data_IF_818239550426
#
_entry.id   IF_818239550426
#
_cell.length_a   1.000
_cell.length_b   1.000
_cell.length_c   1.000
_cell.angle_alpha   90.00
_cell.angle_beta   90.00
_cell.angle_gamma   90.00
#
_symmetry.space_group_name_H-M   'P 1'
#
loop_
_entity.id
_entity.type
_entity.pdbx_description
1 polymer ?
#
# COMPACT_ATOMS: atom_id res chain seq x y z
N UNK A 1 -8.87 3.62 15.78
CA UNK A 1 -7.73 2.67 14.71
C UNK A 1 -8.50 3.03 13.35
N UNK A 2 -7.27 3.83 12.38
CA UNK A 2 -7.78 4.24 11.12
C UNK A 2 -7.83 3.07 10.13
N UNK A 3 -7.06 1.83 10.30
CA UNK A 3 -7.16 0.51 9.66
C UNK A 3 -7.94 -0.38 9.67
N UNK A 4 -8.68 -0.94 8.98
CA UNK A 4 -9.07 -2.20 8.95
C UNK A 4 -7.92 -3.02 8.47
N UNK A 5 -7.94 -4.27 9.13
CA UNK A 5 -7.24 -5.69 9.04
C UNK A 5 -8.45 -6.78 8.67
N UNK A 6 -7.80 -7.52 7.50
CA UNK A 6 -8.54 -8.33 7.32
C UNK A 6 -8.08 -9.79 7.04
N UNK A 7 -8.31 -10.72 7.79
CA UNK A 7 -7.85 -12.30 8.03
C UNK A 7 -8.96 -13.37 7.76
N UNK A 8 -8.38 -13.87 6.98
CA UNK A 8 -9.76 -15.74 6.91
C UNK A 8 -8.89 -16.89 7.45
N UNK A 9 -9.67 -17.33 7.87
CA UNK A 9 -9.39 -18.42 8.53
C UNK A 9 -8.77 -19.67 7.78
N UNK A 10 -7.88 -20.41 8.17
CA UNK A 10 -7.45 -21.36 7.31
C UNK A 10 -7.72 -22.87 8.04
N UNK A 11 -7.56 -23.05 9.03
CA UNK A 11 -7.95 -24.07 10.24
C UNK A 11 -8.13 -23.89 11.03
N UNK A 12 -8.59 -24.95 12.11
CA UNK A 12 -9.31 -25.01 13.15
C UNK A 12 -8.81 -26.13 13.64
N UNK A 13 -8.10 -25.66 15.12
CA UNK A 13 -7.37 -26.98 15.71
C UNK A 13 -7.18 -26.73 17.39
N UNK A 14 -7.97 -27.78 18.09
CA UNK A 14 -7.91 -27.49 19.70
C UNK A 14 -8.52 -26.47 19.62
N UNK A 15 -9.75 -25.95 18.96
CA UNK A 15 -10.42 -24.64 19.94
C UNK A 15 -9.66 -23.17 19.37
N UNK A 16 -8.73 -23.63 18.39
CA UNK A 16 -7.95 -22.61 18.29
C UNK A 16 -8.38 -22.40 16.95
N UNK A 17 -8.47 -20.81 16.13
CA UNK A 17 -8.43 -21.12 14.57
C UNK A 17 -6.76 -20.53 13.96
N UNK A 18 -6.53 -20.74 12.93
CA UNK A 18 -5.13 -20.44 12.44
C UNK A 18 -6.05 -19.28 11.37
N UNK A 19 -5.00 -18.81 10.97
CA UNK A 19 -5.74 -17.10 9.70
C UNK A 19 -4.32 -16.82 9.27
N UNK A 20 -4.70 -16.55 7.78
CA UNK A 20 -4.11 -15.72 7.18
C UNK A 20 -4.21 -13.99 6.79
N UNK A 21 -3.56 -13.46 6.71
CA UNK A 21 -4.07 -12.06 6.04
C UNK A 21 -4.37 -11.98 4.65
N UNK A 22 -5.46 -11.45 4.50
CA UNK A 22 -6.39 -11.16 3.44
C UNK A 22 -5.69 -9.57 2.61
N UNK A 23 -5.48 -9.03 3.53
CA UNK A 23 -5.55 -7.32 3.03
C UNK A 23 -5.90 -6.03 4.25
N UNK A 24 -5.90 -4.92 3.64
CA UNK A 24 -6.18 -3.85 4.87
C UNK A 24 -6.66 -2.92 4.09
N UNK A 25 -7.80 -2.15 4.60
CA UNK A 25 -8.00 -0.48 4.28
C UNK A 25 -7.86 -0.11 5.19
N UNK A 26 -7.33 1.52 4.94
CA UNK A 26 -7.66 2.81 5.32
C UNK A 26 -8.79 3.40 5.82
N UNK A 27 -9.62 3.51 6.70
CA UNK A 27 -11.34 3.99 6.94
C UNK A 27 -11.09 5.27 6.21
N UNK A 28 -12.53 5.03 5.39
CA UNK A 28 -13.03 5.98 4.12
C UNK A 28 -12.81 7.67 5.19
N UNK A 29 -13.44 7.22 6.29
CA UNK A 29 -13.95 8.71 6.32
C UNK A 29 -12.00 9.69 6.99
N UNK A 30 -11.25 8.82 7.23
CA UNK A 30 -9.92 9.24 7.33
C UNK A 30 -8.94 9.52 5.66
N UNK A 31 -9.50 8.54 5.22
CA UNK A 31 -8.46 8.90 3.67
C UNK A 31 -9.54 10.44 2.87
N UNK A 32 -11.35 10.79 3.23
CA UNK A 32 -11.61 11.85 2.73
C UNK A 32 -11.02 13.01 3.51
N UNK A 33 -10.44 12.99 4.60
CA UNK A 33 -10.26 14.59 5.47
C UNK A 33 -8.80 14.61 4.54
N UNK A 34 -8.11 13.60 3.85
CA UNK A 34 -6.51 14.53 3.25
C UNK A 34 -7.01 14.90 1.96
N UNK A 35 -8.01 14.35 1.15
CA UNK A 35 -8.08 14.89 0.14
C UNK A 35 -8.77 16.08 -0.18
N UNK A 36 -8.53 17.28 -0.66
CA UNK A 36 -8.22 18.28 -1.04
C UNK A 36 -8.50 19.08 -2.01
N UNK A 37 -9.42 20.16 -2.85
CA UNK A 37 -9.25 20.90 -3.97
C UNK A 37 -8.22 21.51 -3.67
N UNK A 38 -7.76 21.57 -4.98
CA UNK A 38 -6.62 22.42 -5.79
C UNK A 38 -5.20 21.49 -5.20
N UNK A 39 -5.45 20.05 -4.83
CA UNK A 39 -4.12 19.10 -4.75
C UNK A 39 -4.35 18.28 -5.95
N UNK A 40 -2.96 17.65 -6.00
CA UNK A 40 -2.66 16.39 -6.86
C UNK A 40 -2.95 15.34 -6.26
N UNK A 41 -3.87 14.51 -6.45
CA UNK A 41 -3.99 12.96 -6.08
C UNK A 41 -3.57 12.30 -6.86
N UNK A 42 -2.19 11.30 -6.46
CA UNK A 42 -1.68 10.30 -7.74
C UNK A 42 -1.90 8.58 -7.18
N UNK A 43 -2.25 7.91 -7.63
CA UNK A 43 -3.14 6.94 -7.10
C UNK A 43 -2.31 6.11 -8.26
N UNK A 44 -1.60 4.90 -7.77
CA UNK A 44 -0.82 3.91 -7.77
C UNK A 44 -1.85 2.57 -7.41
N UNK A 45 -2.25 1.36 -8.61
CA UNK A 45 -2.81 0.35 -8.27
C UNK A 45 -1.70 -0.58 -8.72
N UNK A 46 -1.22 -1.51 -8.50
CA UNK A 46 0.05 -2.54 -9.00
C UNK A 46 -0.24 -3.70 -8.51
N UNK A 47 -0.24 -5.02 -9.00
CA UNK A 47 -0.63 -6.36 -8.62
C UNK A 47 1.35 -6.59 -8.78
N UNK A 48 1.68 -7.19 -7.47
CA UNK A 48 2.74 -7.73 -6.67
C UNK A 48 2.89 -9.21 -6.13
N UNK A 49 3.83 -9.69 -6.51
CA UNK A 49 4.06 -11.20 -6.02
C UNK A 49 5.58 -11.10 -4.52
N UNK A 50 5.55 -11.57 -3.61
CA UNK A 50 5.76 -11.44 -2.22
C UNK A 50 6.70 -12.73 -2.51
N UNK A 51 7.83 -12.62 -1.81
CA UNK A 51 9.29 -13.45 -1.66
C UNK A 51 8.75 -15.07 -1.48
N UNK A 52 7.38 -15.47 -0.46
CA UNK A 52 6.79 -16.44 -0.36
C UNK A 52 6.16 -17.07 -1.60
N UNK A 53 5.89 -16.65 -2.29
CA UNK A 53 5.24 -16.67 -3.59
C UNK A 53 3.49 -15.80 -3.24
N UNK A 54 3.23 -15.34 -2.58
CA UNK A 54 1.93 -14.62 -2.55
C UNK A 54 1.65 -13.36 -3.34
N UNK A 55 0.49 -13.95 -4.07
CA UNK A 55 0.07 -12.39 -4.97
C UNK A 55 -1.11 -11.50 -4.66
N UNK A 56 -0.79 -10.31 -4.40
CA UNK A 56 -1.11 -8.95 -3.60
C UNK A 56 -1.67 -7.70 -5.21
N UNK A 57 -2.30 -7.48 -4.41
CA UNK A 57 -2.86 -6.04 -5.09
C UNK A 57 -3.05 -4.71 -4.10
N UNK A 58 -2.03 -3.61 -4.24
CA UNK A 58 -1.62 -2.73 -4.11
C UNK A 58 -2.34 -1.45 -4.59
N UNK A 59 -2.85 -0.78 -3.48
CA UNK A 59 -3.45 0.73 -4.10
C UNK A 59 -3.38 1.75 -3.37
N UNK A 60 -1.79 2.76 -3.56
CA UNK A 60 -0.78 3.67 -2.93
C UNK A 60 -1.59 4.88 -3.13
N UNK A 61 -1.35 5.86 -2.59
CA UNK A 61 -1.71 6.94 -3.25
C UNK A 61 -0.66 8.03 -2.40
N UNK A 62 -0.02 9.25 -3.44
CA UNK A 62 0.10 10.22 -2.88
C UNK A 62 -0.25 11.45 -3.24
N UNK A 63 -0.39 12.28 -1.95
CA UNK A 63 -0.98 13.75 -2.10
C UNK A 63 -0.01 14.63 -2.10
N UNK A 64 0.13 15.63 -2.65
CA UNK A 64 0.88 16.65 -3.17
C UNK A 64 0.44 17.90 -2.69
N UNK A 65 0.95 18.84 -1.95
CA UNK A 65 1.04 20.56 -1.22
C UNK A 65 0.51 21.31 -2.76
N UNK A 66 0.31 20.91 -3.69
CA UNK A 66 -0.27 21.46 -4.70
C UNK A 66 -0.18 20.89 -5.91
N UNK A 67 -1.22 21.46 -7.06
CA UNK A 67 -1.72 21.18 -8.15
C UNK A 67 0.00 20.66 -9.05
N UNK A 68 -0.05 20.03 -9.14
CA UNK A 68 1.48 18.91 -10.19
C UNK A 68 1.00 18.67 -12.17
N UNK A 69 2.51 19.33 -12.73
CA UNK A 69 1.61 18.72 -13.87
C UNK A 69 1.76 17.00 -14.66
N UNK A 70 1.15 16.77 -15.11
CA UNK A 70 1.00 15.19 -15.35
C UNK A 70 1.92 14.54 -15.84
N UNK A 71 3.31 15.24 -16.38
CA UNK A 71 4.79 14.97 -16.32
C UNK A 71 4.79 14.28 -14.96
N UNK A 72 5.49 14.93 -13.99
CA UNK A 72 5.45 14.95 -13.11
C UNK A 72 4.61 13.59 -11.85
N UNK A 73 3.53 13.76 -12.08
CA UNK A 73 2.35 12.74 -11.80
C UNK A 73 2.63 11.38 -12.49
N UNK A 74 3.56 11.04 -13.76
CA UNK A 74 3.27 9.61 -14.26
C UNK A 74 4.67 9.68 -13.48
N UNK A 75 5.73 9.64 -13.57
CA UNK A 75 7.36 9.63 -12.86
C UNK A 75 7.10 9.10 -11.33
N UNK A 76 5.74 9.81 -10.11
CA UNK A 76 5.91 9.59 -9.37
C UNK A 76 5.10 8.31 -9.14
N UNK A 77 4.30 8.08 -10.08
CA UNK A 77 3.37 7.14 -10.17
C UNK A 77 3.84 5.52 -10.30
N UNK A 78 5.23 5.62 -11.57
CA UNK A 78 6.04 4.95 -11.82
C UNK A 78 6.98 4.45 -10.57
N UNK A 79 7.27 5.27 -9.24
CA UNK A 79 8.36 4.84 -8.88
C UNK A 79 7.86 4.41 -8.03
N UNK A 80 6.60 4.53 -7.65
CA UNK A 80 5.57 3.91 -6.57
C UNK A 80 5.54 2.62 -7.16
N UNK A 81 5.09 2.06 -8.13
CA UNK A 81 5.11 0.72 -8.70
C UNK A 81 6.43 -0.06 -8.49
N UNK A 82 7.80 0.83 -9.02
CA UNK A 82 9.18 0.17 -9.03
C UNK A 82 9.03 -0.64 -7.45
N UNK A 83 9.18 0.71 -5.84
CA UNK A 83 9.22 0.35 -5.21
C UNK A 83 8.30 -0.71 -4.10
N UNK A 84 7.58 -0.72 -4.89
CA UNK A 84 6.38 -1.47 -3.98
C UNK A 84 6.68 -2.51 -4.69
N UNK A 85 6.85 -2.78 -5.55
CA UNK A 85 7.69 -4.55 -6.85
C UNK A 85 8.63 -5.03 -5.98
N UNK A 86 9.62 -4.29 -5.89
CA UNK A 86 11.04 -4.37 -5.40
C UNK A 86 11.04 -4.93 -3.77
N UNK A 87 10.23 -4.14 -3.20
CA UNK A 87 9.75 -4.48 -1.53
C UNK A 87 9.07 -5.47 -1.85
N UNK A 88 8.44 -5.61 -2.31
CA UNK A 88 7.14 -7.45 -2.42
C UNK A 88 8.24 -8.25 -2.42
N UNK A 89 8.74 -8.55 -3.64
CA UNK A 89 10.35 -9.26 -3.98
C UNK A 89 10.98 -9.98 -2.72
N UNK A 90 11.47 -9.07 -1.80
CA UNK A 90 12.32 -9.15 -1.26
C UNK A 90 11.80 -9.58 0.68
N UNK A 91 10.38 -9.80 0.42
CA UNK A 91 9.71 -9.54 1.75
C UNK A 91 8.62 -10.91 1.73
N UNK A 92 8.13 -11.59 2.98
CA UNK A 92 7.36 -12.50 2.86
C UNK A 92 6.25 -11.50 3.50
N UNK A 93 5.00 -12.55 3.02
CA UNK A 93 3.65 -11.89 3.29
C UNK A 93 3.22 -11.19 4.56
N UNK A 94 3.82 -11.45 5.90
CA UNK A 94 3.88 -10.99 7.08
C UNK A 94 4.85 -10.20 6.99
N UNK A 95 6.12 -10.08 6.52
CA UNK A 95 6.85 -8.95 6.88
C UNK A 95 6.22 -8.05 6.14
N UNK A 96 5.81 -8.24 4.73
CA UNK A 96 5.46 -7.09 3.90
C UNK A 96 4.26 -6.69 4.37
N UNK A 97 3.28 -7.23 4.61
CA UNK A 97 2.20 -6.97 5.46
C UNK A 97 2.32 -5.73 7.24
N UNK A 98 3.09 -6.03 7.75
CA UNK A 98 3.98 -5.10 8.69
C UNK A 98 4.23 -3.78 8.07
N UNK A 99 5.29 -4.25 6.82
CA UNK A 99 5.63 -2.68 6.71
C UNK A 99 4.86 -1.29 6.17
N UNK A 100 3.55 -2.75 5.45
CA UNK A 100 2.25 -1.79 4.52
C UNK A 100 1.73 -1.46 6.05
N UNK A 101 1.16 -1.58 7.05
CA UNK A 101 0.27 -1.26 8.02
C UNK A 101 0.76 -0.52 9.18
N UNK A 102 2.46 -0.73 9.63
CA UNK A 102 3.20 0.05 10.14
C UNK A 102 3.45 1.56 9.42
N UNK A 103 3.09 1.61 8.41
CA UNK A 103 3.67 2.71 7.43
C UNK A 103 5.32 2.89 6.82
N UNK A 104 5.74 1.75 7.07
CA UNK A 104 7.29 1.77 6.13
C UNK A 104 7.39 1.79 5.24
N UNK A 105 6.51 1.47 4.75
CA UNK A 105 6.35 1.39 3.03
C UNK A 105 5.81 2.50 2.69
N UNK A 106 5.06 3.61 3.02
CA UNK A 106 4.57 4.87 3.16
C UNK A 106 5.94 5.73 3.19
N UNK A 107 6.38 5.59 3.91
CA UNK A 107 7.86 6.57 4.63
C UNK A 107 9.00 6.37 2.93
N UNK A 108 9.02 4.79 2.91
CA UNK A 108 9.99 4.67 1.87
C UNK A 108 9.80 5.30 0.53
N UNK A 109 8.82 4.99 0.13
CA UNK A 109 7.78 5.81 -1.23
C UNK A 109 7.93 7.25 -0.83
N UNK A 110 7.90 7.56 0.39
CA UNK A 110 7.94 9.64 0.58
C UNK A 110 9.26 9.71 0.17
N UNK A 111 10.05 9.54 0.59
CA UNK A 111 11.94 9.63 0.36
C UNK A 111 11.99 9.44 -0.84
N UNK A 112 11.91 8.60 -1.86
CA UNK A 112 12.22 8.59 -3.41
C UNK A 112 11.29 9.30 -4.04
N UNK A 113 9.81 9.88 -3.57
CA UNK A 113 8.94 10.81 -4.33
C UNK A 113 9.06 12.61 -4.11
N UNK A 114 9.90 12.77 -2.98
CA UNK A 114 9.62 14.05 -2.63
C UNK A 114 10.52 15.04 -3.61
N UNK A 115 11.86 14.50 -4.04
CA UNK A 115 12.38 15.05 -4.93
C UNK A 115 11.69 15.65 -6.17
N UNK A 116 10.34 15.33 -6.84
CA UNK A 116 9.77 15.76 -7.48
C UNK A 116 9.01 16.93 -7.27
N UNK A 117 8.18 16.85 -5.93
CA UNK A 117 7.38 17.82 -5.47
C UNK A 117 7.38 17.90 -4.18
N UNK A 118 6.95 18.70 -3.24
CA UNK A 118 6.56 18.88 -1.96
C UNK A 118 5.35 17.87 -1.98
N UNK A 119 5.72 16.49 -1.16
CA UNK A 119 4.34 15.67 -0.88
C UNK A 119 4.10 15.98 0.52
N UNK A 120 2.60 16.30 0.43
CA UNK A 120 2.01 16.52 1.73
C UNK A 120 1.82 14.61 2.54
N UNK A 121 1.57 13.84 2.04
CA UNK A 121 1.15 12.72 2.96
C UNK A 121 1.40 11.54 1.63
N UNK A 122 1.46 10.62 2.07
CA UNK A 122 1.77 9.09 1.54
C UNK A 122 0.56 8.03 2.50
N UNK A 123 -0.13 7.44 1.85
CA UNK A 123 -0.47 6.25 2.09
C UNK A 123 -0.65 4.99 1.24
N UNK A 124 -0.52 3.67 2.16
CA UNK A 124 -0.86 2.47 1.41
C UNK A 124 -2.38 2.42 2.22
N UNK A 125 -3.52 2.74 0.74
CA UNK A 125 -4.91 2.68 1.05
C UNK A 125 -5.26 1.51 1.25
N UNK A 126 -5.36 0.36 0.62
CA UNK A 126 -5.57 -0.68 0.05
C UNK A 126 -4.87 -2.04 0.24
N UNK A 127 -4.46 -3.37 0.30
CA UNK A 127 -4.39 -4.39 0.06
C UNK A 127 -5.07 -5.61 -0.14
N UNK A 128 -5.40 -5.99 -1.31
CA UNK A 128 -5.90 -7.44 -1.29
C UNK A 128 -5.27 -8.58 -1.69
N UNK A 129 -5.25 -9.84 -0.90
CA UNK A 129 -4.66 -10.94 -1.25
C UNK A 129 -5.59 -11.49 -2.90
N UNK A 130 -4.74 -11.70 -3.83
CA UNK A 130 -5.32 -12.13 -5.17
C UNK A 130 -4.75 -13.50 -5.07
N UNK A 131 -4.09 -14.56 -4.60
CA UNK A 131 -3.72 -15.81 -4.85
C UNK A 131 -2.55 -15.98 -3.52
N UNK A 132 -2.77 -17.22 -3.22
CA UNK A 132 -2.01 -18.12 -2.51
C UNK A 132 -1.27 -18.75 -3.20
N UNK A 133 0.39 -19.09 -2.65
CA UNK A 133 1.10 -20.02 -3.32
C UNK A 133 0.49 -21.48 -3.50
N UNK A 134 1.05 -22.01 -4.58
CA UNK A 134 0.73 -23.67 -4.29
C UNK A 134 2.14 -24.75 -3.89
#
# INVERSE_FOLDING_TARGET
GYISLKFKITGVSEGKASTIFVGHEAMYDYFRSFVRRRLSKIQNICDVKTKDGYSLRITSVVLTRHKIQSSKERLIRMEMGRFITARASERTLDQFAQEMVLGKLAMDIYKAVKKYCPIRRVEIQKSKLLGVPQ
#
